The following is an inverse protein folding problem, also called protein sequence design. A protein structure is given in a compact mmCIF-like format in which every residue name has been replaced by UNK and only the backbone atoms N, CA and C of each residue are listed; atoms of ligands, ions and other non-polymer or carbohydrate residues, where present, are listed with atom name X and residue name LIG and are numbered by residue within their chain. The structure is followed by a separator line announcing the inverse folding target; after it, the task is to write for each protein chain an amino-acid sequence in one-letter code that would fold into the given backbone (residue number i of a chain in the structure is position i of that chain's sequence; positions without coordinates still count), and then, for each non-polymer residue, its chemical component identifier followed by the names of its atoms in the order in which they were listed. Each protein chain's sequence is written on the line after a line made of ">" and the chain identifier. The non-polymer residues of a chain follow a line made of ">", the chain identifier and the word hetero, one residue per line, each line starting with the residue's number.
data_IF_154419726904
#
_entry.id   IF_154419726904
#
_cell.length_a   1.000
_cell.length_b   1.000
_cell.length_c   1.000
_cell.angle_alpha   90.00
_cell.angle_beta   90.00
_cell.angle_gamma   90.00
#
_symmetry.space_group_name_H-M   'P 1'
#
loop_
_entity.id
_entity.type
_entity.pdbx_description
1 polymer ?
#
# COMPACT_ATOMS: atom_id res chain seq x y z
N UNK A 1 -9.48 -6.44 30.03
CA UNK A 1 -9.92 -5.35 28.84
C UNK A 1 -9.74 -5.98 27.71
N UNK A 2 -10.65 -6.49 26.77
CA UNK A 2 -10.25 -7.07 25.60
C UNK A 2 -10.09 -5.45 24.71
N UNK A 3 -8.49 -5.44 23.97
CA UNK A 3 -7.80 -4.18 23.22
C UNK A 3 -8.92 -3.95 22.00
N UNK A 4 -9.29 -2.96 21.67
CA UNK A 4 -10.21 -2.40 20.46
C UNK A 4 -9.44 -2.01 19.22
N UNK A 5 -9.06 -2.25 18.27
CA UNK A 5 -8.70 -1.93 16.86
C UNK A 5 -9.69 -1.02 15.93
N UNK A 6 -9.43 -0.39 15.59
CA UNK A 6 -10.26 0.35 14.09
C UNK A 6 -9.50 0.22 13.16
N UNK A 7 -9.80 -0.42 12.25
CA UNK A 7 -9.39 -0.11 10.72
C UNK A 7 -10.09 0.20 9.66
N UNK A 8 -9.76 1.22 9.12
CA UNK A 8 -10.40 1.78 7.75
C UNK A 8 -9.58 1.16 6.55
N UNK A 9 -10.39 0.89 5.69
CA UNK A 9 -10.61 0.73 4.32
C UNK A 9 -11.30 2.17 3.44
N UNK A 10 -9.81 2.75 2.67
CA UNK A 10 -10.00 4.06 1.94
C UNK A 10 -11.56 3.78 0.89
N UNK A 11 -12.41 4.53 0.66
CA UNK A 11 -13.65 3.93 0.35
C UNK A 11 -14.14 4.70 -0.57
N UNK A 12 -13.07 6.00 -1.06
CA UNK A 12 -13.60 6.64 -2.44
C UNK A 12 -13.24 6.44 -4.06
N UNK A 13 -12.71 5.18 -4.32
CA UNK A 13 -12.78 4.06 -5.16
C UNK A 13 -11.91 3.24 -5.15
N UNK A 14 -12.36 1.66 -5.49
CA UNK A 14 -11.24 0.59 -5.50
C UNK A 14 -11.99 -0.53 -4.88
N UNK A 15 -11.15 -1.45 -5.09
CA UNK A 15 -11.38 -2.90 -4.31
C UNK A 15 -11.82 -3.04 -2.86
N UNK A 16 -11.91 -1.67 -2.39
CA UNK A 16 -12.56 -1.58 -0.99
C UNK A 16 -13.52 -2.44 0.13
N UNK A 17 -14.38 -3.19 -0.92
CA UNK A 17 -15.59 -4.27 -0.17
C UNK A 17 -14.08 -5.62 0.03
N UNK A 18 -13.38 -6.56 -0.93
CA UNK A 18 -12.72 -7.10 -1.04
C UNK A 18 -11.61 -7.15 0.62
N UNK A 19 -10.92 -6.18 0.35
CA UNK A 19 -10.41 -5.78 2.22
C UNK A 19 -10.87 -5.44 2.93
N UNK A 20 -12.27 -5.11 3.01
CA UNK A 20 -13.43 -5.41 3.96
C UNK A 20 -13.06 -6.77 4.87
N UNK A 21 -13.62 -7.67 3.62
CA UNK A 21 -14.35 -8.76 3.81
C UNK A 21 -12.89 -9.56 4.23
N UNK A 22 -11.65 -9.54 3.84
CA UNK A 22 -10.32 -10.42 4.15
C UNK A 22 -10.53 -10.20 5.42
N UNK A 23 -9.82 -8.68 6.17
CA UNK A 23 -10.20 -8.22 7.29
C UNK A 23 -11.12 -8.62 8.21
N UNK A 24 -12.01 -8.92 7.62
CA UNK A 24 -13.19 -9.84 8.99
C UNK A 24 -12.86 -10.84 8.83
N UNK A 25 -12.47 -11.82 8.04
CA UNK A 25 -12.21 -13.24 7.98
C UNK A 25 -10.80 -13.61 8.69
N UNK A 26 -9.82 -12.38 8.46
CA UNK A 26 -8.54 -12.61 8.88
C UNK A 26 -8.68 -12.25 10.69
N UNK A 27 -9.74 -11.76 11.04
CA UNK A 27 -9.62 -11.87 12.41
C UNK A 27 -10.29 -12.59 13.43
N UNK A 28 -11.02 -13.35 12.44
CA UNK A 28 -11.57 -15.03 13.31
C UNK A 28 -10.25 -16.24 13.62
N UNK A 29 -8.97 -15.61 12.92
CA UNK A 29 -8.20 -16.34 13.37
C UNK A 29 -7.51 -16.22 14.83
N UNK A 30 -7.10 -17.62 15.31
CA UNK A 30 -6.92 -17.83 16.84
C UNK A 30 -5.82 -16.81 17.84
N UNK A 31 -5.06 -16.38 16.37
CA UNK A 31 -4.28 -15.35 17.47
C UNK A 31 -4.41 -14.00 17.44
N UNK A 32 -5.89 -13.73 16.91
CA UNK A 32 -6.41 -12.32 16.34
C UNK A 32 -7.54 -12.29 17.13
N UNK A 33 -8.40 -13.44 17.63
CA UNK A 33 -9.94 -13.43 18.28
C UNK A 33 -9.72 -12.97 19.37
N UNK A 34 -8.55 -12.67 19.81
CA UNK A 34 -8.52 -12.33 21.21
C UNK A 34 -8.64 -10.53 21.40
N UNK A 35 -8.69 -10.13 20.16
CA UNK A 35 -8.86 -8.75 20.16
C UNK A 35 -9.95 -8.58 19.62
N UNK A 36 -10.69 -7.24 19.48
CA UNK A 36 -11.83 -6.19 19.09
C UNK A 36 -11.24 -6.12 17.38
N UNK A 37 -11.91 -6.02 16.59
CA UNK A 37 -11.72 -5.04 15.60
C UNK A 37 -13.00 -4.92 15.13
N UNK A 38 -13.00 -3.19 14.64
CA UNK A 38 -13.92 -2.60 13.89
C UNK A 38 -13.50 -2.16 12.51
N UNK A 39 -13.62 -2.95 11.62
CA UNK A 39 -13.56 -2.47 10.05
C UNK A 39 -14.41 -1.64 9.38
N UNK A 40 -14.26 -0.48 8.70
CA UNK A 40 -15.03 0.66 8.28
C UNK A 40 -14.36 1.28 6.68
N UNK A 41 -15.70 1.12 5.97
CA UNK A 41 -15.05 1.90 4.51
C UNK A 41 -15.10 3.58 5.46
N UNK A 42 -13.94 4.33 4.90
CA UNK A 42 -13.44 5.47 5.21
C UNK A 42 -14.00 6.64 3.99
N UNK A 43 -14.93 7.41 3.99
CA UNK A 43 -15.03 8.27 2.77
C UNK A 43 -15.48 9.42 3.54
N UNK A 44 -14.91 9.93 5.13
CA UNK A 44 -15.13 11.42 5.38
C UNK A 44 -13.93 11.56 6.58
N UNK A 45 -13.60 12.94 7.24
CA UNK A 45 -12.45 12.74 7.73
C UNK A 45 -12.92 12.34 8.63
N UNK A 46 -13.57 12.79 9.53
CA UNK A 46 -14.47 11.78 10.75
C UNK A 46 -14.03 10.54 10.88
N UNK A 47 -14.55 9.90 9.67
CA UNK A 47 -14.03 8.25 9.76
C UNK A 47 -12.38 8.07 9.68
N UNK A 48 -11.92 8.72 8.89
CA UNK A 48 -10.69 8.58 9.13
C UNK A 48 -9.81 8.91 10.62
N UNK A 49 -10.22 10.00 11.51
CA UNK A 49 -9.98 10.34 12.70
C UNK A 49 -10.02 9.22 13.66
N UNK A 50 -11.24 8.18 13.80
CA UNK A 50 -11.35 6.95 14.45
C UNK A 50 -10.45 6.02 14.27
N UNK A 51 -9.54 6.13 13.00
CA UNK A 51 -8.91 4.59 12.77
C UNK A 51 -7.69 5.28 13.30
N UNK A 52 -7.41 3.54 13.84
CA UNK A 52 -6.07 3.30 14.51
C UNK A 52 -5.27 2.95 13.08
N UNK A 53 -5.51 2.30 11.95
CA UNK A 53 -4.75 2.49 10.70
C UNK A 53 -5.68 2.44 9.89
N UNK A 54 -4.87 2.44 8.52
CA UNK A 54 -5.73 2.46 7.11
C UNK A 54 -4.91 1.73 6.42
N UNK A 55 -5.73 1.10 4.99
CA UNK A 55 -5.40 0.51 4.20
C UNK A 55 -6.15 1.53 3.01
N UNK A 56 -4.94 1.82 2.12
CA UNK A 56 -5.15 2.57 0.65
C UNK A 56 -5.71 1.28 -0.47
N UNK A 57 -6.90 1.03 -1.08
CA UNK A 57 -6.85 -0.09 -1.88
C UNK A 57 -6.44 -0.20 -3.17
N UNK A 58 -6.11 -0.68 -3.82
CA UNK A 58 -6.49 -1.15 -5.27
C UNK A 58 -7.16 -0.73 -6.02
N UNK A 59 -6.85 0.18 -7.69
CA UNK A 59 -8.04 0.63 -8.01
C UNK A 59 -7.36 1.49 -9.30
N UNK A 60 -7.97 3.01 -9.29
CA UNK A 60 -7.17 3.96 -10.19
C UNK A 60 -7.02 5.25 -9.73
N UNK A 61 -5.42 5.08 -9.02
CA UNK A 61 -5.15 6.33 -8.44
C UNK A 61 -4.98 7.58 -8.98
N UNK A 62 -5.82 7.97 -9.95
CA UNK A 62 -5.58 9.30 -10.47
C UNK A 62 -7.23 10.18 -9.62
N UNK A 63 -8.19 8.77 -10.15
CA UNK A 63 -9.60 8.83 -9.55
C UNK A 63 -9.83 8.95 -8.01
N UNK A 64 -8.85 8.38 -7.17
CA UNK A 64 -8.58 8.41 -6.15
C UNK A 64 -7.74 9.98 -5.67
N UNK A 65 -7.46 9.93 -6.07
CA UNK A 65 -6.41 11.39 -6.19
C UNK A 65 -7.70 12.97 -6.06
N UNK A 66 -8.32 12.36 -7.40
CA UNK A 66 -8.78 13.88 -7.83
C UNK A 66 -10.23 14.02 -6.70
N UNK A 67 -10.48 12.62 -6.53
CA UNK A 67 -12.47 12.70 -5.42
C UNK A 67 -11.57 12.89 -3.86
N UNK A 68 -10.24 12.75 -3.86
CA UNK A 68 -9.95 13.47 -2.31
C UNK A 68 -9.92 14.56 -1.98
N UNK A 69 -9.63 15.51 -3.42
CA UNK A 69 -9.06 17.06 -3.06
C UNK A 69 -10.46 17.51 -3.48
N UNK A 70 -11.52 17.11 -4.51
CA UNK A 70 -12.65 17.31 -4.24
C UNK A 70 -13.86 17.38 -2.93
N UNK A 71 -13.62 16.19 -2.08
CA UNK A 71 -14.06 15.87 -1.04
C UNK A 71 -13.57 16.54 0.21
N UNK A 72 -12.54 16.88 0.02
CA UNK A 72 -11.58 17.79 0.96
C UNK A 72 -10.85 16.48 1.95
N UNK A 73 -11.10 15.12 1.47
CA UNK A 73 -10.08 14.58 2.04
C UNK A 73 -8.50 14.38 1.85
N UNK A 74 -8.58 14.87 1.40
CA UNK A 74 -6.91 14.89 0.60
C UNK A 74 -5.84 15.26 1.82
N UNK A 75 -6.26 16.67 2.33
CA UNK A 75 -5.22 17.18 3.60
C UNK A 75 -5.31 16.05 4.83
N UNK A 76 -6.88 15.33 5.06
CA UNK A 76 -6.33 14.66 6.44
C UNK A 76 -6.00 13.27 6.26
N UNK A 77 -5.61 12.98 4.49
CA UNK A 77 -4.80 11.63 4.19
C UNK A 77 -3.76 11.78 4.27
N UNK A 78 -3.16 13.02 3.85
CA UNK A 78 -1.64 13.24 3.51
C UNK A 78 -1.34 13.40 5.53
N UNK A 79 -2.16 14.10 6.39
CA UNK A 79 -1.65 14.63 7.42
C UNK A 79 -1.67 12.54 8.32
N UNK A 80 -2.53 11.74 7.65
CA UNK A 80 -2.62 10.47 8.51
C UNK A 80 -1.62 9.79 7.90
N UNK A 81 -0.99 10.05 6.64
CA UNK A 81 0.12 8.86 5.92
C UNK A 81 1.18 9.84 6.63
N UNK A 82 1.66 10.87 7.41
CA UNK A 82 2.60 11.19 7.85
C UNK A 82 2.44 11.09 9.56
N UNK A 83 1.35 10.72 9.89
CA UNK A 83 1.41 10.25 11.22
C UNK A 83 2.20 9.09 11.57
N UNK A 84 2.56 8.47 12.83
CA UNK A 84 3.16 7.27 13.01
C UNK A 84 2.05 5.85 12.74
N UNK A 85 0.72 6.17 12.70
CA UNK A 85 -0.32 5.56 12.56
C UNK A 85 -0.22 4.43 11.12
N UNK A 86 -0.15 3.13 11.40
CA UNK A 86 0.06 2.20 10.43
C UNK A 86 -0.59 2.86 8.79
N UNK A 87 0.19 2.84 7.60
CA UNK A 87 -0.81 2.51 6.67
C UNK A 87 -0.37 1.43 5.41
N UNK A 88 -1.09 1.01 5.04
CA UNK A 88 -0.85 -0.10 3.97
C UNK A 88 -1.90 0.69 2.67
N UNK A 89 -0.87 0.68 1.48
CA UNK A 89 -1.09 0.83 0.10
C UNK A 89 -0.76 -0.34 -0.86
N UNK A 90 -1.90 -0.52 -1.27
CA UNK A 90 -1.91 -1.90 -2.19
C UNK A 90 -2.26 -1.36 -4.11
N UNK A 91 -1.84 -1.77 -4.87
CA UNK A 91 -1.25 -1.49 -6.40
C UNK A 91 -1.41 -0.13 -6.02
N UNK A 92 -2.67 0.48 -6.20
CA UNK A 92 -3.25 2.10 -6.55
C UNK A 92 -2.95 2.95 -5.21
N UNK A 93 -3.33 2.10 -4.35
CA UNK A 93 -2.99 2.64 -2.77
C UNK A 93 -0.96 3.21 -2.78
N UNK A 94 -0.57 1.96 -2.87
CA UNK A 94 1.28 2.28 -3.35
C UNK A 94 1.76 3.51 -4.11
N UNK A 95 1.19 3.63 -5.30
CA UNK A 95 1.49 4.93 -6.08
C UNK A 95 0.50 6.16 -5.30
N UNK A 96 -0.65 6.08 -4.73
CA UNK A 96 -0.85 7.36 -4.00
C UNK A 96 0.23 7.71 -2.90
N UNK A 97 0.49 6.37 -1.96
CA UNK A 97 1.47 6.44 -0.57
C UNK A 97 2.55 7.02 -1.30
N UNK A 98 3.34 6.92 -2.45
CA UNK A 98 4.69 7.09 -2.70
C UNK A 98 4.86 8.98 -2.68
N UNK A 99 6.33 8.94 -2.42
CA UNK A 99 6.65 10.68 -3.13
C UNK A 99 6.93 10.49 -4.24
N UNK A 100 6.94 10.23 -4.86
CA UNK A 100 7.33 10.08 -6.42
C UNK A 100 6.37 9.44 -7.08
N UNK A 101 5.99 10.05 -7.99
CA UNK A 101 4.99 9.14 -9.38
C UNK A 101 6.01 9.46 -10.54
N UNK A 102 5.99 8.42 -10.89
CA UNK A 102 6.92 8.48 -12.54
C UNK A 102 5.59 7.63 -13.41
N UNK A 103 5.70 8.10 -14.62
CA UNK A 103 4.48 8.14 -15.39
C UNK A 103 2.81 8.77 -15.00
N UNK A 104 2.82 9.24 -14.17
CA UNK A 104 1.52 10.26 -13.28
C UNK A 104 0.52 10.88 -14.54
N UNK A 105 -0.82 10.55 -14.00
CA UNK A 105 -1.59 11.16 -15.22
C UNK A 105 -1.88 12.84 -14.53
N UNK A 106 -1.95 13.91 -15.66
CA UNK A 106 -2.44 15.33 -15.14
C UNK A 106 -2.89 15.39 -14.10
N UNK A 107 -2.45 16.11 -13.00
CA UNK A 107 -3.63 16.51 -11.77
C UNK A 107 -3.37 15.15 -10.75
N UNK A 108 -2.75 14.66 -10.83
CA UNK A 108 -2.66 13.24 -9.83
C UNK A 108 -1.66 13.75 -8.89
N UNK A 109 -2.05 13.80 -7.35
CA UNK A 109 -1.81 13.69 -6.03
C UNK A 109 -0.88 12.76 -5.42
N UNK A 110 -0.68 12.82 -4.86
CA UNK A 110 0.70 11.84 -3.87
C UNK A 110 0.16 12.49 -2.86
N UNK A 111 0.47 11.67 -1.64
CA UNK A 111 -0.12 11.95 -0.42
C UNK A 111 1.20 11.71 0.40
N UNK A 112 2.55 11.43 -0.14
CA UNK A 112 4.23 11.38 0.56
C UNK A 112 3.95 10.67 1.77
N UNK A 113 3.49 9.77 2.00
CA UNK A 113 3.50 8.56 3.27
C UNK A 113 4.95 7.98 3.77
N UNK A 114 5.61 7.69 2.32
CA UNK A 114 6.31 6.72 1.85
C UNK A 114 7.81 7.33 0.98
N UNK A 115 9.36 7.22 1.21
CA UNK A 115 10.10 7.75 0.83
C UNK A 115 10.27 6.81 -0.54
N UNK A 116 9.48 6.63 -1.45
CA UNK A 116 9.65 5.45 -2.65
C UNK A 116 9.93 6.29 -3.94
N UNK A 117 9.68 5.92 -4.93
CA UNK A 117 9.80 6.06 -6.17
C UNK A 117 8.76 5.22 -6.92
N UNK A 118 7.88 5.12 -7.62
CA UNK A 118 6.54 4.44 -8.23
C UNK A 118 6.43 4.60 -9.28
N UNK A 119 7.09 3.44 -10.13
CA UNK A 119 6.31 3.71 -11.92
C UNK A 119 4.84 2.97 -11.96
N UNK A 120 4.34 3.93 -13.02
CA UNK A 120 2.68 2.92 -13.05
C UNK A 120 2.64 1.99 -14.36
N UNK A 121 2.13 1.16 -13.89
CA UNK A 121 1.94 0.06 -14.87
C UNK A 121 3.17 -0.38 -15.56
N UNK A 122 4.26 -0.56 -14.77
CA UNK A 122 6.16 -0.97 -15.22
C UNK A 122 6.02 -1.85 -15.87
N UNK A 123 5.22 -2.98 -15.88
CA UNK A 123 5.65 -4.70 -15.85
C UNK A 123 5.25 -4.78 -17.40
N UNK A 124 4.85 -3.55 -18.33
CA UNK A 124 4.87 -3.33 -19.89
C UNK A 124 3.14 -4.31 -20.16
N UNK A 125 2.77 -4.07 -21.94
CA UNK A 125 1.81 -4.26 -22.05
C UNK A 125 1.53 -5.59 -22.56
N UNK A 126 2.08 -6.34 -22.36
CA UNK A 126 2.00 -8.11 -22.46
C UNK A 126 1.29 -8.99 -21.43
N UNK A 127 2.19 -8.20 -19.80
CA UNK A 127 1.54 -8.67 -18.68
C UNK A 127 0.16 -8.03 -18.26
N UNK A 128 -0.46 -7.17 -18.70
CA UNK A 128 -1.64 -6.63 -17.94
C UNK A 128 -2.67 -7.59 -16.38
N UNK A 129 -2.63 -9.00 -16.65
CA UNK A 129 -2.63 -9.59 -15.53
C UNK A 129 -2.12 -10.74 -15.33
N UNK A 130 -1.84 -11.32 -14.44
CA UNK A 130 -1.24 -12.77 -13.69
C UNK A 130 -1.06 -13.09 -12.37
N UNK A 131 -0.99 -14.75 -12.25
CA UNK A 131 -1.05 -14.51 -10.95
C UNK A 131 0.16 -15.49 -10.66
N UNK A 132 0.70 -15.78 -9.68
CA UNK A 132 2.35 -16.38 -9.21
C UNK A 132 2.02 -16.65 -7.54
N UNK A 133 2.49 -18.01 -6.87
CA UNK A 133 2.49 -18.18 -6.11
C UNK A 133 3.89 -17.53 -5.56
N UNK A 134 4.18 -16.50 -4.51
CA UNK A 134 5.18 -15.55 -3.74
C UNK A 134 5.85 -16.20 -2.45
N UNK A 135 6.36 -16.67 -2.50
CA UNK A 135 7.45 -16.65 -0.78
C UNK A 135 7.60 -15.56 0.33
N UNK A 136 7.07 -14.98 0.45
CA UNK A 136 7.00 -13.85 1.56
C UNK A 136 7.55 -14.29 3.21
N UNK A 137 7.81 -15.57 3.43
CA UNK A 137 8.22 -16.37 4.71
C UNK A 137 9.85 -15.60 5.01
N UNK A 138 9.94 -14.46 4.66
CA UNK A 138 11.20 -13.92 4.79
C UNK A 138 10.86 -12.89 5.77
N UNK A 139 9.63 -11.80 5.28
CA UNK A 139 9.21 -11.16 6.53
C UNK A 139 7.71 -11.58 6.85
N UNK A 140 7.08 -12.57 6.46
CA UNK A 140 6.12 -12.93 7.24
C UNK A 140 5.98 -14.34 6.93
N UNK A 141 6.77 -15.16 7.81
CA UNK A 141 6.92 -16.54 8.25
C UNK A 141 5.32 -17.48 7.65
N UNK A 142 4.51 -17.25 8.23
CA UNK A 142 3.15 -17.30 7.29
C UNK A 142 2.82 -17.57 6.36
N UNK A 143 3.49 -16.73 4.96
CA UNK A 143 2.95 -16.53 3.66
C UNK A 143 3.67 -17.33 2.78
N UNK A 144 4.16 -18.51 3.32
CA UNK A 144 4.67 -19.33 1.77
C UNK A 144 3.20 -19.67 0.99
N UNK A 145 4.22 -19.48 0.03
CA UNK A 145 3.06 -19.53 -1.29
C UNK A 145 1.76 -18.89 -1.63
N UNK A 146 2.31 -17.69 -1.44
CA UNK A 146 0.76 -16.60 -1.29
C UNK A 146 0.10 -16.61 -2.95
N UNK A 147 -1.26 -17.46 -2.64
CA UNK A 147 -1.23 -16.43 -4.68
C UNK A 147 -1.11 -14.85 -4.72
N UNK A 148 -0.60 -14.31 -5.21
CA UNK A 148 -0.15 -13.03 -5.59
C UNK A 148 -0.69 -12.86 -6.96
N UNK A 149 -1.59 -12.05 -7.00
CA UNK A 149 -2.48 -11.28 -8.12
C UNK A 149 -1.69 -9.98 -8.79
N UNK A 150 -1.44 -9.51 -9.75
CA UNK A 150 -1.02 -8.72 -9.85
C UNK A 150 -1.83 -8.12 -11.45
N UNK A 151 -2.60 -7.20 -11.30
CA UNK A 151 -3.25 -6.03 -12.25
C UNK A 151 -2.77 -4.64 -12.55
N UNK A 152 -1.97 -4.76 -13.91
CA UNK A 152 -1.76 -3.35 -14.38
C UNK A 152 -0.43 -3.00 -12.88
N UNK A 153 0.36 -3.81 -12.44
CA UNK A 153 0.79 -3.59 -11.10
C UNK A 153 1.82 -1.99 -11.32
N UNK A 154 2.27 -1.49 -10.15
CA UNK A 154 3.32 -0.73 -10.19
C UNK A 154 4.41 -1.46 -9.77
N UNK A 155 5.60 -0.77 -9.91
CA UNK A 155 6.73 -1.24 -9.30
C UNK A 155 7.43 0.30 -8.74
N UNK A 156 7.91 -0.49 -7.56
CA UNK A 156 8.74 0.44 -7.07
C UNK A 156 10.49 0.38 -7.82
N UNK A 157 10.33 1.50 -8.32
CA UNK A 157 11.66 2.20 -9.35
C UNK A 157 12.77 2.99 -8.27
N UNK A 158 12.85 3.43 -7.31
CA UNK A 158 13.86 3.89 -5.92
C UNK A 158 13.02 4.08 -5.20
N UNK A 159 14.17 4.19 -4.09
CA UNK A 159 14.23 4.80 -2.43
C UNK A 159 15.17 6.09 -2.69
N UNK A 160 13.99 7.05 -1.58
CA UNK A 160 14.73 8.43 -1.25
C UNK A 160 15.59 8.11 -0.13
N UNK A 161 16.86 8.05 -0.11
CA UNK A 161 17.69 8.15 0.80
C UNK A 161 18.60 9.29 1.49
N UNK A 162 18.14 10.34 2.24
CA UNK A 162 18.41 11.92 2.21
C UNK A 162 18.37 12.59 1.15
N UNK A 163 18.88 13.44 0.30
CA UNK A 163 18.19 14.44 -0.50
C UNK A 163 18.12 13.82 -2.32
N UNK A 164 18.51 12.24 -2.07
CA UNK A 164 18.12 11.53 -3.73
C UNK A 164 17.32 10.70 -4.28
N UNK A 165 17.04 10.38 -4.75
CA UNK A 165 16.27 8.64 -4.56
C UNK A 165 17.49 7.93 -5.28
N UNK A 166 17.74 6.87 -5.19
CA UNK A 166 18.32 5.55 -5.32
C UNK A 166 17.54 4.70 -6.13
N UNK A 167 18.36 4.54 -7.16
CA UNK A 167 17.61 3.15 -8.05
C UNK A 167 17.25 2.49 -7.37
N UNK A 168 16.14 1.66 -7.32
CA UNK A 168 16.01 -0.20 -7.23
C UNK A 168 15.53 -1.15 -8.56
N UNK A 169 15.97 -2.30 -8.81
CA UNK A 169 15.34 -2.88 -9.95
C UNK A 169 16.28 -2.85 -10.98
N UNK A 170 15.70 -3.58 -11.85
CA UNK A 170 16.20 -3.66 -12.87
C UNK A 170 16.19 -2.12 -13.88
N UNK A 171 17.69 -1.95 -14.68
CA UNK A 171 17.73 -0.80 -15.06
C UNK A 171 17.34 -0.39 -16.43
N UNK A 172 16.64 -1.38 -17.39
CA UNK A 172 15.47 -0.74 -18.03
C UNK A 172 14.40 -0.28 -17.36
N UNK A 173 13.97 -0.63 -16.75
CA UNK A 173 12.71 -0.21 -16.25
C UNK A 173 13.32 1.22 -14.86
N UNK A 174 14.49 1.55 -14.59
CA UNK A 174 14.70 2.46 -13.90
C UNK A 174 15.33 3.31 -14.46
N UNK A 175 15.45 3.23 -15.47
CA UNK A 175 16.16 4.37 -16.57
C UNK A 175 15.23 4.68 -17.82
N UNK A 176 14.41 4.10 -18.01
CA UNK A 176 12.80 4.41 -18.97
C UNK A 176 12.64 6.10 -19.08
N UNK A 177 12.44 6.32 -20.21
CA UNK A 177 11.76 7.69 -20.23
C UNK A 177 10.64 7.75 -19.01
N UNK A 178 10.68 7.97 -17.79
CA UNK A 178 9.57 8.53 -16.95
C UNK A 178 8.83 9.44 -17.59
N UNK A 179 7.42 9.58 -18.04
CA UNK A 179 6.48 10.64 -18.42
C UNK A 179 6.65 11.80 -17.48
N UNK A 180 5.08 12.33 -17.26
CA UNK A 180 5.01 13.02 -16.34
C UNK A 180 5.14 12.94 -14.71
N UNK A 181 6.19 13.29 -13.71
CA UNK A 181 6.66 13.06 -12.22
C UNK A 181 5.64 14.04 -11.94
N UNK A 182 5.28 13.10 -10.66
CA UNK A 182 4.33 14.42 -10.09
C UNK A 182 5.72 13.87 -8.25
N UNK A 183 5.93 14.89 -7.31
CA UNK A 183 7.15 15.02 -6.18
C UNK A 183 6.31 15.55 -5.36
N UNK A 184 6.06 15.18 -4.21
CA UNK A 184 5.67 15.65 -2.63
C UNK A 184 6.73 15.31 -1.83
N UNK A 185 6.51 16.14 -0.64
CA UNK A 185 7.52 16.16 0.21
C UNK A 185 7.06 15.05 0.96
N UNK A 186 8.24 14.15 1.68
CA UNK A 186 8.24 13.48 2.80
C UNK A 186 8.62 13.79 3.99
N UNK A 187 7.77 13.16 5.06
CA UNK A 187 8.26 13.56 6.78
C UNK A 187 8.53 12.23 7.28
N UNK A 188 8.31 11.17 6.57
CA UNK A 188 8.66 9.52 6.99
C UNK A 188 10.42 9.58 7.07
N UNK A 189 10.92 9.48 8.08
CA UNK A 189 12.70 9.78 8.11
C UNK A 189 13.23 8.02 8.53
N UNK A 190 12.26 7.11 8.51
CA UNK A 190 12.71 6.11 8.79
C UNK A 190 13.25 5.15 7.47
N UNK A 191 14.13 4.42 7.73
CA UNK A 191 14.74 4.03 6.88
C UNK A 191 13.67 2.86 5.67
N UNK A 192 14.24 2.52 4.26
CA UNK A 192 12.86 2.13 3.58
C UNK A 192 13.69 0.92 3.25
N UNK A 193 12.78 -0.36 3.34
CA UNK A 193 13.07 -1.99 3.83
C UNK A 193 12.40 -2.71 2.23
N UNK A 194 13.42 -3.12 1.41
CA UNK A 194 12.81 -3.77 0.49
C UNK A 194 12.48 -5.37 0.85
N UNK A 195 11.28 -5.18 0.88
CA UNK A 195 10.45 -6.76 1.48
C UNK A 195 10.52 -7.92 0.68
N UNK A 196 10.38 -7.99 -0.70
CA UNK A 196 10.25 -8.56 -1.43
C UNK A 196 11.03 -7.79 -3.24
N UNK A 197 10.98 -8.98 -3.69
CA UNK A 197 11.33 -8.65 -5.08
C UNK A 197 11.38 -9.87 -5.80
N UNK A 198 10.57 -9.91 -6.93
CA UNK A 198 10.38 -10.83 -8.28
C UNK A 198 11.92 -11.53 -8.41
N UNK A 199 11.61 -12.85 -9.10
CA UNK A 199 12.81 -13.22 -10.23
C UNK A 199 13.55 -12.26 -11.12
N UNK A 200 12.44 -11.46 -11.90
CA UNK A 200 12.89 -10.69 -12.71
C UNK A 200 13.60 -9.19 -12.34
N UNK A 201 13.76 -9.02 -10.62
CA UNK A 201 14.25 -8.02 -10.16
C UNK A 201 13.15 -6.98 -9.62
N UNK A 202 12.22 -7.18 -10.18
CA UNK A 202 10.93 -6.14 -9.91
C UNK A 202 10.87 -5.90 -8.18
N UNK A 203 10.89 -4.72 -7.66
CA UNK A 203 10.27 -4.71 -6.26
C UNK A 203 8.93 -4.21 -6.07
N UNK A 204 8.57 -5.12 -5.58
CA UNK A 204 7.02 -5.68 -5.22
C UNK A 204 6.73 -5.20 -3.85
N UNK A 205 7.26 -5.45 -2.70
CA UNK A 205 6.68 -5.24 -1.20
C UNK A 205 7.98 -4.70 -0.69
N UNK A 206 7.30 -3.37 -0.12
CA UNK A 206 8.16 -2.10 0.56
C UNK A 206 7.83 -1.88 2.31
N UNK A 207 8.28 -1.82 3.00
CA UNK A 207 8.34 -1.05 4.27
C UNK A 207 9.28 0.28 4.67
N UNK A 208 8.00 1.23 5.16
CA UNK A 208 9.21 2.43 6.05
C UNK A 208 8.41 2.85 7.05
N UNK A 209 8.90 1.86 8.66
CA UNK A 209 8.58 1.96 9.69
C UNK A 209 7.34 1.28 9.93
N UNK A 210 5.85 2.13 9.73
CA UNK A 210 4.65 1.45 9.74
C UNK A 210 3.82 1.86 8.66
N UNK A 211 4.65 1.95 7.56
CA UNK A 211 4.22 2.33 6.21
C UNK A 211 3.87 1.00 5.66
N UNK A 212 3.50 0.32 4.80
CA UNK A 212 3.57 -0.69 3.94
C UNK A 212 2.98 -0.46 2.70
N UNK A 213 4.00 -1.23 1.40
CA UNK A 213 3.53 -0.74 0.16
C UNK A 213 3.59 -1.83 -0.74
N UNK A 214 2.64 -2.23 -1.19
CA UNK A 214 2.61 -3.96 -1.98
C UNK A 214 2.30 -3.23 -3.09
N UNK A 215 2.90 -3.91 -4.20
CA UNK A 215 2.24 -3.76 -5.87
C UNK A 215 1.22 -4.68 -6.31
N UNK A 216 1.13 -5.79 -5.71
CA UNK A 216 -0.10 -6.37 -5.77
C UNK A 216 -1.16 -6.63 -5.27
N UNK A 217 -2.18 -7.60 -5.96
CA UNK A 217 -3.50 -7.01 -4.61
C UNK A 217 -4.57 -8.46 -4.15
N UNK A 218 -3.25 -8.13 -2.85
CA UNK A 218 -3.78 -9.63 -2.03
C UNK A 218 -5.32 -9.94 -1.58
N UNK A 219 -6.46 -8.49 -1.43
CA UNK A 219 -7.59 -8.77 -1.41
C UNK A 219 -8.19 -10.21 -2.54
N UNK A 220 -7.48 -10.16 -3.61
CA UNK A 220 -7.63 -10.84 -4.84
C UNK A 220 -7.51 -12.27 -4.82
N UNK A 221 -7.28 -12.73 -3.81
CA UNK A 221 -6.61 -13.83 -3.55
C UNK A 221 -7.50 -14.77 -2.50
N UNK A 222 -8.42 -15.82 -2.34
CA UNK A 222 -8.74 -16.54 -1.48
C UNK A 222 -8.22 -17.02 -0.78
N UNK A 223 -6.98 -16.18 -0.04
CA UNK A 223 -6.37 -16.02 1.39
C UNK A 223 -5.86 -14.58 1.79
N UNK A 224 -6.74 -14.97 3.16
CA UNK A 224 -6.76 -14.02 4.49
C UNK A 224 -5.06 -13.73 4.99
N UNK A 225 -4.40 -14.64 4.59
CA UNK A 225 -3.18 -14.89 6.01
C UNK A 225 -2.12 -13.32 5.47
N UNK A 226 -1.94 -12.51 4.39
CA UNK A 226 -1.45 -11.21 4.49
C UNK A 226 -2.01 -9.87 5.02
N UNK A 227 -3.35 -10.07 5.26
CA UNK A 227 -4.52 -9.21 5.98
C UNK A 227 -4.27 -9.73 7.41
N UNK A 228 -3.99 -10.94 7.77
CA UNK A 228 -3.93 -11.74 9.29
C UNK A 228 -2.37 -10.90 9.40
N UNK A 229 -1.62 -11.00 8.89
CA UNK A 229 -0.27 -11.01 9.12
C UNK A 229 -0.03 -9.27 9.64
N UNK A 230 -0.54 -8.13 8.26
CA UNK A 230 -0.99 -6.52 8.67
C UNK A 230 -1.83 -6.48 9.90
N UNK A 231 -2.52 -7.09 10.14
CA UNK A 231 -3.41 -6.94 11.51
C UNK A 231 -2.48 -7.00 13.15
N UNK A 232 -1.76 -8.43 12.48
CA UNK A 232 -0.74 -8.57 13.93
C UNK A 232 0.63 -7.48 13.64
N UNK A 233 1.38 -7.69 12.37
CA UNK A 233 2.73 -6.93 12.59
C UNK A 233 2.15 -5.18 12.81
N UNK A 234 1.04 -5.00 12.16
CA UNK A 234 1.08 -3.39 11.99
C UNK A 234 -0.07 -3.06 12.90
N UNK A 235 -0.88 -3.57 13.20
CA UNK A 235 -2.05 -2.82 14.39
C UNK A 235 -1.80 -3.23 15.66
N UNK A 236 -1.52 -4.72 15.72
CA UNK A 236 -1.77 -5.26 16.89
C UNK A 236 -0.16 -4.76 17.82
N UNK A 237 1.08 -5.50 17.30
CA UNK A 237 2.25 -4.86 17.63
C UNK A 237 2.14 -3.27 17.46
N UNK A 238 1.92 -2.57 17.17
CA UNK A 238 2.30 -1.08 17.19
C UNK A 238 1.67 -0.48 18.68
N UNK A 239 1.09 -1.27 19.84
CA UNK A 239 0.29 -0.98 21.03
C UNK A 239 1.44 -1.51 22.53
#
# INVERSE_FOLDING_TARGET
>A
MTRNFTVGVLALQGAFAEHLQHLALAAETPNLSKYTFTFLPVRTPDQLATCHALIIPGGESTSMSLIAERTGMLQPLVDFAASSKPVWGTCAGLIFLACEISNARPHQKALGGMSVLVARNAFGRQLDLFELGQDFSLFAPGLRDFPTVFIRAPVVTGVVSGAKPVPVGPRGITQGEFGTVVRTDCSNMAPVEILHTLDNGLVVAVRQGRKLGTSFHPELANDTRFHGWFLEEFVVASV
#
